data_IF_937193381099
#
_entry.id   IF_937193381099
#
_cell.length_a   1.000
_cell.length_b   1.000
_cell.length_c   1.000
_cell.angle_alpha   90.00
_cell.angle_beta   90.00
_cell.angle_gamma   90.00
#
_symmetry.space_group_name_H-M   'P 1'
#
loop_
_entity.id
_entity.type
_entity.pdbx_description
1 polymer ?
#
# COMPACT_ATOMS: atom_id res chain seq x y z
N UNK A 1 1.32 -29.72 6.55
CA UNK A 1 1.68 -27.81 6.17
C UNK A 1 1.75 -26.79 6.63
N UNK A 2 2.21 -26.05 7.42
CA UNK A 2 1.98 -24.99 8.07
C UNK A 2 2.44 -23.80 7.60
N UNK A 3 1.09 -22.91 7.91
CA UNK A 3 0.74 -21.85 7.55
C UNK A 3 1.59 -21.52 7.44
N UNK A 4 2.09 -20.11 5.55
CA UNK A 4 2.80 -19.52 5.81
C UNK A 4 2.70 -17.96 6.11
N UNK A 5 3.88 -17.45 7.17
CA UNK A 5 3.73 -15.88 7.68
C UNK A 5 3.63 -15.07 6.69
N UNK A 6 3.58 -14.01 7.00
CA UNK A 6 3.88 -12.58 6.34
C UNK A 6 4.71 -11.95 7.26
N UNK A 7 5.20 -10.73 6.73
CA UNK A 7 4.97 -9.61 8.08
C UNK A 7 4.15 -8.44 6.97
N UNK A 8 3.36 -7.89 7.55
CA UNK A 8 2.35 -7.17 7.45
C UNK A 8 1.88 -5.69 7.69
N UNK A 9 2.20 -5.10 6.52
CA UNK A 9 1.98 -3.93 6.69
C UNK A 9 0.42 -2.82 6.43
N UNK A 10 0.25 -1.85 7.12
CA UNK A 10 -0.97 -1.33 6.28
C UNK A 10 0.11 0.35 5.77
N UNK A 11 -0.34 -0.05 4.53
CA UNK A 11 0.51 1.49 3.81
C UNK A 11 -0.75 2.58 3.74
N UNK A 12 -0.47 4.00 3.62
CA UNK A 12 -1.42 4.86 3.22
C UNK A 12 -0.91 5.54 2.45
N UNK A 13 -1.76 6.19 1.84
CA UNK A 13 -1.27 7.40 0.27
C UNK A 13 -2.15 7.87 0.15
N UNK A 14 -1.54 9.24 -0.13
CA UNK A 14 -1.89 10.00 -0.95
C UNK A 14 -2.01 10.79 -2.21
N UNK A 15 -2.89 10.89 -2.83
CA UNK A 15 -2.56 11.23 -4.33
C UNK A 15 -3.66 12.46 -4.32
N UNK A 16 -3.32 13.65 -5.56
CA UNK A 16 -4.38 14.40 -6.29
C UNK A 16 -5.14 13.42 -7.38
N UNK A 17 -6.67 13.57 -7.23
CA UNK A 17 -7.18 12.86 -8.38
C UNK A 17 -7.71 14.06 -9.42
N UNK A 18 -7.40 14.04 -10.88
CA UNK A 18 -7.39 14.78 -11.73
C UNK A 18 -8.71 14.98 -12.34
N UNK A 19 -9.66 13.63 -12.34
CA UNK A 19 -11.02 13.63 -12.88
C UNK A 19 -12.11 14.18 -11.66
N UNK A 20 -11.29 14.53 -10.63
CA UNK A 20 -12.01 15.11 -9.61
C UNK A 20 -11.74 16.81 -9.18
N UNK A 21 -11.45 17.70 -10.15
CA UNK A 21 -10.97 18.97 -10.03
C UNK A 21 -9.65 19.22 -9.21
N UNK A 22 -8.97 17.78 -8.94
CA UNK A 22 -7.56 18.04 -8.12
C UNK A 22 -7.77 17.63 -6.94
N UNK A 23 -8.73 17.46 -6.28
CA UNK A 23 -9.09 17.25 -4.98
C UNK A 23 -7.63 15.92 -4.71
N UNK A 24 -7.48 16.27 -3.40
CA UNK A 24 -6.66 15.27 -2.70
C UNK A 24 -7.30 14.11 -2.37
N UNK A 25 -7.12 12.91 -2.09
CA UNK A 25 -7.36 11.68 -1.93
C UNK A 25 -6.68 11.05 -1.23
N UNK A 26 -7.11 10.10 -0.16
CA UNK A 26 -6.60 9.04 0.68
C UNK A 26 -7.18 7.86 0.61
N UNK A 27 -6.12 6.78 0.45
CA UNK A 27 -6.77 5.51 0.73
C UNK A 27 -5.45 4.78 1.38
N UNK A 28 -5.33 3.61 1.97
CA UNK A 28 -4.88 3.04 2.40
C UNK A 28 -5.06 1.47 2.04
N UNK A 29 -3.56 0.33 2.20
CA UNK A 29 -3.72 -1.34 1.08
C UNK A 29 -3.02 -2.09 2.65
N UNK A 30 -3.22 -2.60 2.99
CA UNK A 30 -2.51 -3.97 3.58
C UNK A 30 -1.80 -4.88 2.65
N UNK A 31 -0.54 -4.42 2.80
CA UNK A 31 0.85 -5.52 2.10
C UNK A 31 1.37 -6.69 2.89
N UNK A 32 0.97 -7.98 2.66
CA UNK A 32 1.98 -8.53 2.93
C UNK A 32 3.30 -8.88 2.28
N UNK A 33 4.33 -9.22 3.17
CA UNK A 33 5.62 -9.60 2.41
C UNK A 33 6.30 -10.37 3.05
N UNK A 34 6.97 -11.13 2.23
CA UNK A 34 7.41 -12.55 3.47
C UNK A 34 9.36 -12.22 3.63
N UNK A 35 9.40 -11.01 3.30
CA UNK A 35 10.68 -10.46 4.04
C UNK A 35 10.23 -9.29 4.67
N UNK A 36 10.61 -8.90 6.15
CA UNK A 36 10.89 -7.64 7.36
C UNK A 36 11.59 -6.25 6.04
N UNK A 37 10.35 -5.60 6.29
CA UNK A 37 10.86 -4.50 5.27
C UNK A 37 11.87 -2.94 6.18
N UNK A 38 13.23 -3.54 5.77
CA UNK A 38 14.25 -2.45 6.83
C UNK A 38 13.63 -1.24 6.44
N UNK A 39 14.89 0.13 7.30
CA UNK A 39 14.28 1.06 7.10
C UNK A 39 13.89 1.31 6.25
N UNK A 40 13.08 2.29 5.10
CA UNK A 40 12.76 2.69 3.85
C UNK A 40 13.42 3.45 3.21
N UNK A 41 14.28 2.50 2.15
CA UNK A 41 15.01 3.78 1.39
C UNK A 41 14.29 4.44 0.20
N UNK A 42 14.60 5.58 -0.40
CA UNK A 42 13.88 6.54 -1.61
C UNK A 42 13.53 5.40 -2.27
N UNK A 43 14.42 4.54 -2.83
CA UNK A 43 13.70 3.13 -4.46
C UNK A 43 12.85 2.53 -3.63
N UNK A 44 12.85 1.95 -2.56
CA UNK A 44 11.60 0.94 -1.88
C UNK A 44 10.24 2.24 -1.56
N UNK A 45 10.63 3.36 -1.43
CA UNK A 45 9.40 4.03 -1.55
C UNK A 45 8.72 4.39 -2.79
N UNK A 46 9.32 4.22 -3.69
CA UNK A 46 8.76 4.43 -5.64
C UNK A 46 8.80 2.62 -5.74
N UNK A 47 8.82 1.78 -5.14
CA UNK A 47 8.44 0.90 -5.33
C UNK A 47 7.02 0.71 -4.91
N UNK A 48 6.99 1.08 -3.26
CA UNK A 48 5.42 0.96 -2.73
C UNK A 48 4.61 1.86 -3.55
N UNK A 49 5.24 3.24 -4.44
CA UNK A 49 4.11 3.98 -4.78
C UNK A 49 3.60 3.46 -6.01
N UNK A 50 4.44 2.68 -6.93
CA UNK A 50 3.88 1.98 -7.98
C UNK A 50 3.22 0.42 -7.50
N UNK A 51 3.38 0.07 -6.24
CA UNK A 51 2.21 -0.95 -5.95
C UNK A 51 0.80 -0.14 -5.61
N UNK A 52 0.47 1.06 -4.94
CA UNK A 52 -0.04 1.99 -4.91
C UNK A 52 -1.07 2.66 -6.05
N UNK A 53 -0.44 2.64 -7.08
CA UNK A 53 -0.56 3.16 -8.55
C UNK A 53 -1.72 2.02 -8.75
N UNK A 54 -0.77 0.74 -8.76
CA UNK A 54 -1.76 -1.12 -9.57
C UNK A 54 -2.75 -0.68 -8.82
N UNK A 55 -2.89 -0.60 -7.23
CA UNK A 55 -4.22 -1.05 -6.81
C UNK A 55 -5.37 -0.05 -6.98
N UNK A 56 -5.04 1.24 -7.08
CA UNK A 56 -6.22 2.37 -7.65
C UNK A 56 -6.85 1.61 -9.16
N UNK A 57 -5.41 1.25 -10.02
CA UNK A 57 -6.19 1.26 -10.84
C UNK A 57 -6.96 -0.34 -11.16
N UNK A 58 -6.86 -1.24 -10.37
CA UNK A 58 -7.61 -2.33 -9.81
C UNK A 58 -8.91 -2.19 -9.84
N UNK A 59 -9.39 -1.13 -8.60
CA UNK A 59 -10.09 -0.80 -7.63
C UNK A 59 -11.25 0.34 -8.03
N UNK A 60 -10.32 1.38 -8.65
CA UNK A 60 -11.12 2.40 -9.07
C UNK A 60 -10.42 2.68 -10.62
N UNK A 61 -10.89 2.49 -11.56
CA UNK A 61 -9.98 2.48 -12.61
C UNK A 61 -10.62 4.01 -12.90
N UNK A 62 -11.34 4.67 -12.58
CA UNK A 62 -12.16 6.21 -13.41
C UNK A 62 -11.25 7.48 -12.77
N UNK A 63 -10.48 6.63 -11.73
CA UNK A 63 -9.46 7.77 -11.04
C UNK A 63 -8.47 7.82 -11.60
N UNK A 64 -7.73 9.27 -11.73
CA UNK A 64 -6.52 9.41 -12.75
C UNK A 64 -5.17 10.15 -11.93
N UNK A 65 -5.13 9.08 -11.14
CA UNK A 65 -4.25 10.08 -9.59
C UNK A 65 -2.79 10.73 -10.23
N UNK A 66 -2.56 11.72 -9.46
CA UNK A 66 -1.18 12.57 -10.14
C UNK A 66 -0.58 12.87 -8.61
N UNK A 67 0.79 12.82 -8.80
CA UNK A 67 1.57 13.36 -7.32
C UNK A 67 1.22 11.71 -6.60
N UNK A 68 0.75 10.95 -6.39
CA UNK A 68 0.85 9.57 -5.62
C UNK A 68 2.00 9.24 -5.28
N UNK A 69 1.82 9.40 -3.58
CA UNK A 69 2.90 8.98 -2.35
C UNK A 69 2.29 8.53 -1.32
N UNK A 70 3.44 7.68 -0.26
CA UNK A 70 3.43 6.75 0.47
C UNK A 70 3.37 7.90 2.11
N UNK A 71 2.39 7.63 2.67
CA UNK A 71 2.38 9.15 3.84
C UNK A 71 2.96 8.53 4.61
N UNK A 72 2.44 7.34 5.20
CA UNK A 72 2.82 6.01 6.48
C UNK A 72 2.92 4.94 6.40
N UNK A 73 3.93 4.27 6.51
CA UNK A 73 4.05 2.79 6.14
C UNK A 73 4.39 2.21 7.67
N UNK A 74 3.26 1.67 8.45
CA UNK A 74 2.70 0.74 9.65
C UNK A 74 2.69 -0.59 9.73
N UNK A 75 4.01 -1.16 10.12
CA UNK A 75 4.55 -2.61 10.44
C UNK A 75 3.15 -3.34 11.38
N UNK A 76 2.48 -4.39 11.50
CA UNK A 76 1.38 -4.97 12.03
C UNK A 76 1.49 -6.35 12.84
N UNK A 77 2.70 -6.83 11.87
CA UNK A 77 3.19 -7.92 12.82
C UNK A 77 3.57 -9.06 11.69
N UNK A 78 3.94 -10.52 12.26
CA UNK A 78 4.02 -11.56 11.44
C UNK A 78 3.08 -12.21 12.32
N UNK A 79 2.32 -12.49 10.62
CA UNK A 79 1.57 -13.69 10.78
C UNK A 79 0.78 -14.15 9.69
N UNK A 80 -0.03 -15.33 9.90
CA UNK A 80 -0.77 -15.82 8.99
C UNK A 80 -1.74 -15.17 8.09
N UNK A 81 -2.19 -15.53 7.05
CA UNK A 81 -3.72 -14.98 5.94
C UNK A 81 -4.75 -15.13 7.19
N UNK A 82 -4.60 -16.27 7.76
CA UNK A 82 -5.77 -15.98 8.41
C UNK A 82 -5.97 -15.43 9.57
N UNK A 83 -4.79 -15.36 10.58
CA UNK A 83 -4.74 -14.60 11.64
C UNK A 83 -5.07 -13.19 11.81
N UNK A 84 -4.43 -12.72 10.13
CA UNK A 84 -4.41 -11.45 10.15
C UNK A 84 -6.29 -11.31 9.55
N UNK A 85 -7.14 -11.68 9.13
CA UNK A 85 -7.96 -11.72 8.83
C UNK A 85 -9.50 -12.10 9.76
N UNK A 86 -8.82 -12.79 11.02
CA UNK A 86 -9.53 -13.28 11.87
C UNK A 86 -9.97 -11.98 12.99
#
# INVERSE_FOLDING_TARGET
MSEQKYHWYLIAYTFNDKSNNGNTRNFSIQLPLETYLPPVSKSKLNELNIIGAEWIQKNDPTTQPENLFAISICYLGEMTQSQFNA
#
